data_IF_570896723346
#
_entry.id   IF_570896723346
#
_cell.length_a   1.000
_cell.length_b   1.000
_cell.length_c   1.000
_cell.angle_alpha   90.00
_cell.angle_beta   90.00
_cell.angle_gamma   90.00
#
_symmetry.space_group_name_H-M   'P 1'
#
loop_
_entity.id
_entity.type
_entity.pdbx_description
1 polymer ?
#
# COMPACT_ATOMS: atom_id res chain seq x y z
N UNK A 1 -13.39 -8.94 -19.58
CA UNK A 1 -13.72 -7.38 -19.09
C UNK A 1 -12.74 -7.06 -17.36
N UNK A 2 -11.24 -6.50 -17.82
CA UNK A 2 -10.84 -6.72 -16.20
C UNK A 2 -11.78 -5.37 -15.44
N UNK A 3 -12.58 -5.77 -14.02
CA UNK A 3 -13.29 -4.79 -13.16
C UNK A 3 -11.99 -4.33 -13.20
N UNK A 4 -11.81 -2.89 -12.78
CA UNK A 4 -11.13 -1.89 -12.17
C UNK A 4 -11.28 -2.50 -10.84
N UNK A 5 -9.85 -3.64 -10.37
CA UNK A 5 -9.84 -3.78 -8.93
C UNK A 5 -9.85 -2.45 -7.72
N UNK A 6 -10.44 -2.40 -7.00
CA UNK A 6 -10.76 -1.28 -6.26
C UNK A 6 -9.49 -1.15 -5.14
N UNK A 7 -8.96 0.29 -5.36
CA UNK A 7 -7.78 0.52 -4.48
C UNK A 7 -7.87 -0.19 -3.06
N UNK A 8 -9.09 -0.38 -2.27
CA UNK A 8 -9.01 -0.33 -1.28
C UNK A 8 -9.12 -2.38 -1.15
N UNK A 9 -9.31 -3.05 -2.56
CA UNK A 9 -9.01 -4.61 -2.30
C UNK A 9 -7.29 -4.74 -2.40
N UNK A 10 -6.71 -3.77 -3.48
CA UNK A 10 -5.39 -3.43 -3.20
C UNK A 10 -4.89 -3.68 -1.77
N UNK A 11 -5.07 -2.70 -1.16
CA UNK A 11 -4.73 -2.95 0.16
C UNK A 11 -5.14 -3.99 1.03
N UNK A 12 -6.01 -4.35 0.60
CA UNK A 12 -6.55 -5.98 1.10
C UNK A 12 -5.32 -7.00 1.16
N UNK A 13 -4.82 -7.19 -0.43
CA UNK A 13 -4.09 -8.34 -0.54
C UNK A 13 -2.86 -8.12 -0.20
N UNK A 14 -2.32 -6.61 0.42
CA UNK A 14 -1.04 -6.71 1.13
C UNK A 14 -0.72 -7.31 2.14
N UNK A 15 -0.25 -8.54 2.29
CA UNK A 15 0.50 -9.43 3.35
C UNK A 15 1.45 -8.66 4.07
N UNK A 16 2.44 -7.58 3.14
CA UNK A 16 4.00 -7.17 3.59
C UNK A 16 3.77 -5.69 3.54
N UNK A 17 4.51 -4.87 4.32
CA UNK A 17 5.27 -3.98 4.31
C UNK A 17 5.54 -3.61 2.36
N UNK A 18 5.30 -3.02 1.50
CA UNK A 18 5.98 -2.47 -0.28
C UNK A 18 7.60 -1.82 0.38
N UNK A 19 7.10 -1.51 0.96
CA UNK A 19 8.50 -0.55 1.81
C UNK A 19 9.99 -1.27 2.36
N UNK A 20 9.89 -1.58 3.49
CA UNK A 20 10.39 -2.51 4.15
C UNK A 20 10.22 -4.44 4.48
N UNK A 21 9.08 -4.69 4.01
CA UNK A 21 8.44 -6.28 3.84
C UNK A 21 7.74 -6.76 5.54
N UNK A 22 7.66 -5.70 6.11
CA UNK A 22 7.56 -5.95 7.44
C UNK A 22 5.72 -6.58 7.38
N UNK A 23 5.72 -7.26 8.39
CA UNK A 23 4.05 -7.92 8.09
C UNK A 23 3.19 -7.07 8.59
N UNK A 24 1.85 -7.20 7.61
CA UNK A 24 0.97 -6.56 8.13
C UNK A 24 0.10 -6.81 9.88
N UNK A 25 -0.02 -5.50 10.24
CA UNK A 25 -0.11 -5.45 11.98
C UNK A 25 -1.64 -4.95 11.67
N UNK A 26 -2.62 -4.49 11.12
CA UNK A 26 -3.95 -3.74 10.75
C UNK A 26 -4.63 -3.79 10.18
N UNK A 27 -5.76 -3.85 9.91
CA UNK A 27 -6.39 -3.92 8.40
C UNK A 27 -7.96 -3.06 9.06
N UNK A 28 -8.11 -2.27 8.65
CA UNK A 28 -9.77 -1.75 9.08
C UNK A 28 -10.19 -1.45 7.65
N UNK A 29 -11.73 -2.04 7.10
CA UNK A 29 -12.30 -1.20 5.83
C UNK A 29 -13.57 -0.29 6.50
N UNK A 30 -13.91 0.48 6.11
CA UNK A 30 -14.81 1.61 6.53
C UNK A 30 -15.56 2.54 5.19
N UNK A 31 -16.50 3.39 5.15
CA UNK A 31 -17.00 4.07 4.33
C UNK A 31 -18.31 3.34 3.67
N UNK A 32 -19.20 4.14 2.89
CA UNK A 32 -20.41 3.38 2.59
C UNK A 32 -19.67 2.76 1.21
N UNK A 33 -20.08 1.93 0.95
CA UNK A 33 -19.22 0.92 0.03
C UNK A 33 -18.30 -0.16 0.11
N UNK A 34 -17.80 0.50 1.84
CA UNK A 34 -16.27 -0.43 1.99
C UNK A 34 -15.29 0.38 0.65
N UNK A 35 -15.38 1.27 0.43
CA UNK A 35 -14.52 2.25 -0.74
C UNK A 35 -13.25 2.82 0.34
N UNK A 36 -13.18 2.76 1.14
CA UNK A 36 -12.24 3.12 2.48
C UNK A 36 -11.65 2.11 2.90
N UNK A 37 -10.26 1.93 2.75
CA UNK A 37 -9.43 0.83 3.36
C UNK A 37 -8.44 1.86 4.15
N UNK A 38 -7.81 1.24 5.24
CA UNK A 38 -6.30 1.40 5.67
C UNK A 38 -6.04 0.21 6.50
N UNK A 39 -4.58 -0.07 6.21
CA UNK A 39 -3.72 -1.12 6.43
C UNK A 39 -2.94 -0.30 7.27
N UNK A 40 -2.12 -1.34 8.27
CA UNK A 40 -0.33 -0.78 8.86
C UNK A 40 -0.26 -1.97 9.35
N UNK A 41 1.22 -2.01 8.94
CA UNK A 41 2.20 -2.59 8.98
C UNK A 41 2.90 -2.66 10.45
N UNK A 42 3.41 -3.39 10.89
CA UNK A 42 4.68 -3.81 12.06
C UNK A 42 5.81 -2.17 11.74
N UNK A 43 6.29 -2.06 10.85
CA UNK A 43 6.99 -1.24 10.58
C UNK A 43 6.56 0.07 11.27
N UNK A 44 5.09 0.47 11.28
CA UNK A 44 3.96 1.70 11.47
C UNK A 44 4.42 2.67 10.93
N UNK A 45 4.42 1.87 8.66
CA UNK A 45 3.90 2.62 8.04
C UNK A 45 2.02 2.23 7.49
N UNK A 46 1.67 3.25 7.40
CA UNK A 46 -0.29 3.73 7.29
C UNK A 46 0.01 3.90 5.81
N UNK A 47 -0.81 2.99 5.27
CA UNK A 47 -1.22 2.97 3.60
C UNK A 47 -3.09 3.17 3.93
N UNK A 48 -3.45 4.38 3.48
CA UNK A 48 -5.23 4.53 3.42
C UNK A 48 -5.30 5.14 2.10
N UNK A 49 -6.87 4.36 1.97
CA UNK A 49 -7.46 4.89 0.41
C UNK A 49 -8.45 5.60 0.99
N UNK A 50 -9.12 6.35 0.51
CA UNK A 50 -10.57 7.37 0.57
C UNK A 50 -11.27 7.33 -0.61
N UNK A 51 -12.25 5.88 -1.08
CA UNK A 51 -12.98 6.06 -1.98
C UNK A 51 -12.58 5.23 -3.88
N UNK A 52 -12.87 5.96 -4.27
CA UNK A 52 -11.81 6.26 -5.85
C UNK A 52 -10.69 6.98 -5.50
N UNK A 53 -10.26 8.07 -4.66
CA UNK A 53 -8.96 8.87 -4.35
C UNK A 53 -8.10 7.77 -4.35
N UNK A 54 -6.51 8.69 -4.55
CA UNK A 54 -5.47 7.82 -4.48
C UNK A 54 -5.17 7.31 -3.13
N UNK A 55 -4.07 5.68 -3.10
CA UNK A 55 -3.71 5.69 -1.60
C UNK A 55 -2.19 6.64 -1.35
N UNK A 56 -2.68 7.03 -0.37
CA UNK A 56 -2.31 8.13 0.47
C UNK A 56 -1.58 6.95 1.55
N UNK A 57 0.21 7.59 1.26
CA UNK A 57 0.88 6.98 2.51
C UNK A 57 1.13 7.43 3.47
N UNK A 58 0.82 7.79 4.98
CA UNK A 58 1.29 8.12 5.84
C UNK A 58 2.28 6.81 6.63
N UNK A 59 3.03 7.77 7.13
CA UNK A 59 4.78 7.13 7.90
C UNK A 59 5.11 6.34 7.00
N UNK A 60 5.67 6.48 6.07
CA UNK A 60 6.50 5.93 5.00
C UNK A 60 8.07 5.71 5.35
N UNK A 61 8.10 7.32 6.08
CA UNK A 61 9.97 7.28 6.57
C UNK A 61 9.88 6.66 7.73
N UNK A 62 8.96 5.81 8.56
CA UNK A 62 9.30 4.89 9.83
C UNK A 62 9.82 3.95 9.50
N UNK A 63 9.95 3.41 8.37
CA UNK A 63 10.39 1.75 7.82
C UNK A 63 11.77 2.18 8.27
N UNK A 64 12.48 1.05 9.21
CA UNK A 64 13.93 1.08 9.63
C UNK A 64 14.82 0.62 8.62
N UNK A 65 14.88 1.73 7.21
CA UNK A 65 15.63 1.45 6.18
C UNK A 65 15.01 1.07 5.44
N UNK A 66 14.89 1.43 4.00
CA UNK A 66 14.71 0.69 2.92
C UNK A 66 15.60 -0.22 3.12
N UNK A 67 15.85 -1.75 3.19
CA UNK A 67 16.73 -2.52 2.67
C UNK A 67 16.59 -1.89 0.99
N UNK A 68 18.18 -1.23 0.57
CA UNK A 68 18.48 -0.87 -0.43
C UNK A 68 17.69 -1.51 -2.02
N UNK A 69 17.54 -2.88 -1.75
CA UNK A 69 16.36 -3.98 -2.52
C UNK A 69 15.50 -3.40 -2.57
N UNK A 70 14.43 -3.10 -1.71
CA UNK A 70 13.16 -3.21 -1.91
C UNK A 70 12.60 -1.97 -2.71
N UNK A 71 13.13 -0.50 -2.32
CA UNK A 71 12.81 0.41 -2.65
C UNK A 71 13.29 0.71 -4.11
N UNK A 72 14.29 -0.17 -4.66
CA UNK A 72 14.99 0.17 -6.40
C UNK A 72 14.17 -1.03 -7.03
N UNK A 73 13.13 -2.21 -6.29
CA UNK A 73 12.27 -3.14 -7.19
C UNK A 73 11.20 -2.08 -7.46
N UNK A 74 10.64 -1.40 -6.31
CA UNK A 74 9.13 -0.31 -6.81
C UNK A 74 9.62 0.82 -7.95
N UNK A 75 11.08 1.21 -7.90
CA UNK A 75 11.41 1.83 -9.08
C UNK A 75 11.77 1.54 -10.64
N UNK A 76 12.13 0.46 -10.57
CA UNK A 76 12.31 -0.48 -11.66
C UNK A 76 10.99 -0.54 -12.51
N UNK A 77 9.91 -1.32 -11.53
CA UNK A 77 8.42 -1.45 -11.92
C UNK A 77 7.73 -0.25 -12.37
N UNK A 78 7.65 1.14 -11.45
CA UNK A 78 7.20 2.11 -12.06
C UNK A 78 7.76 2.66 -13.09
N UNK A 79 9.52 2.67 -13.73
CA UNK A 79 10.41 3.11 -14.51
C UNK A 79 9.48 2.57 -15.74
N UNK A 80 9.25 0.94 -16.05
CA UNK A 80 8.94 0.34 -17.10
C UNK A 80 7.90 0.20 -17.49
N UNK A 81 6.45 1.14 -17.25
CA UNK A 81 5.42 1.45 -17.90
C UNK A 81 5.40 2.78 -18.25
N UNK A 82 6.38 3.34 -18.61
CA UNK A 82 6.58 4.96 -19.22
C UNK A 82 7.29 5.02 -20.76
N UNK A 83 7.02 3.82 -21.55
CA UNK A 83 7.61 3.28 -22.40
C UNK A 83 6.50 3.24 -23.77
#
# INVERSE_FOLDING_TARGET
>A
MAEPMLRADVLALLSNCPVCGSAKADFTRWGTEEKSARVRFECSAVFSTFGDAEIEVSNRDQCPAPSRVAASALEREFSRGAA
#
